data_IF_349904030920
#
_entry.id   IF_349904030920
#
_cell.length_a   1.000
_cell.length_b   1.000
_cell.length_c   1.000
_cell.angle_alpha   90.00
_cell.angle_beta   90.00
_cell.angle_gamma   90.00
#
_symmetry.space_group_name_H-M   'P 1'
#
loop_
_entity.id
_entity.type
_entity.pdbx_description
1 polymer ?
#
# COMPACT_ATOMS: atom_id res chain seq x y z
N UNK A 1 4.72 4.37 -23.86
CA UNK A 1 4.64 3.96 -22.79
C UNK A 1 3.77 3.03 -22.48
N UNK A 2 3.76 1.58 -23.49
CA UNK A 2 2.54 0.77 -23.66
C UNK A 2 2.88 -0.85 -22.52
N UNK A 3 2.18 -1.43 -22.28
CA UNK A 3 2.49 -2.85 -20.99
C UNK A 3 3.50 -3.52 -22.13
N UNK A 4 3.32 -3.33 -23.56
CA UNK A 4 4.15 -4.37 -24.09
C UNK A 4 5.74 -3.60 -24.56
N UNK A 5 5.59 -2.19 -24.32
CA UNK A 5 6.99 -1.38 -24.52
C UNK A 5 7.78 -2.14 -23.10
N UNK A 6 7.10 -1.92 -21.64
CA UNK A 6 7.46 -1.60 -20.84
C UNK A 6 7.74 -3.62 -20.50
N UNK A 7 7.60 -4.58 -21.40
CA UNK A 7 7.72 -6.14 -21.04
C UNK A 7 9.36 -6.37 -22.15
N UNK A 8 9.84 -5.41 -22.53
CA UNK A 8 11.05 -5.39 -23.65
C UNK A 8 11.83 -4.53 -22.94
N UNK A 9 11.68 -3.95 -21.76
CA UNK A 9 12.59 -3.02 -21.03
C UNK A 9 13.71 -3.37 -20.52
N UNK A 10 14.87 -3.69 -20.79
CA UNK A 10 15.76 -4.31 -19.98
C UNK A 10 16.23 -4.44 -18.83
N UNK A 11 15.40 -3.71 -18.34
CA UNK A 11 15.37 -4.46 -16.20
C UNK A 11 14.17 -5.43 -16.04
N UNK A 12 13.16 -5.66 -17.20
CA UNK A 12 12.47 -6.52 -17.05
C UNK A 12 12.97 -7.48 -17.86
N UNK A 13 13.28 -7.76 -19.02
CA UNK A 13 14.19 -8.31 -19.86
C UNK A 13 15.63 -8.06 -20.40
N UNK A 14 16.51 -8.61 -19.40
CA UNK A 14 17.97 -8.71 -19.65
C UNK A 14 18.46 -8.49 -21.19
N UNK A 15 18.64 -7.91 -21.84
CA UNK A 15 19.39 -8.10 -23.15
C UNK A 15 21.14 -8.47 -23.41
N UNK A 16 21.34 -8.24 -22.25
CA UNK A 16 22.94 -9.07 -22.13
C UNK A 16 23.63 -9.26 -20.30
N UNK A 17 24.65 -10.35 -20.25
CA UNK A 17 24.53 -11.11 -19.20
C UNK A 17 25.07 -9.79 -18.38
N UNK A 18 26.01 -8.89 -18.50
CA UNK A 18 26.14 -7.84 -18.09
C UNK A 18 24.57 -7.10 -17.16
N UNK A 19 23.92 -7.03 -18.18
CA UNK A 19 22.49 -6.41 -17.56
C UNK A 19 22.16 -7.23 -16.54
N UNK A 20 21.93 -9.00 -16.47
CA UNK A 20 21.17 -9.65 -15.89
C UNK A 20 22.29 -9.76 -14.46
N UNK A 21 23.46 -9.97 -14.49
CA UNK A 21 24.32 -9.40 -13.32
C UNK A 21 24.35 -8.31 -12.24
N UNK A 22 24.48 -7.32 -12.91
CA UNK A 22 24.13 -6.05 -12.74
C UNK A 22 22.34 -6.04 -11.70
N UNK A 23 21.52 -6.18 -12.37
CA UNK A 23 20.61 -6.47 -11.78
C UNK A 23 20.19 -7.40 -10.48
N UNK A 24 21.12 -8.68 -10.50
CA UNK A 24 21.11 -9.19 -9.54
C UNK A 24 21.63 -8.63 -8.63
N UNK A 25 22.68 -7.78 -8.57
CA UNK A 25 23.20 -7.08 -7.47
C UNK A 25 22.72 -6.25 -6.93
N UNK A 26 21.67 -5.48 -7.40
CA UNK A 26 20.77 -4.49 -7.14
C UNK A 26 20.18 -4.66 -6.03
N UNK A 27 20.65 -4.33 -4.92
CA UNK A 27 19.42 -4.48 -3.71
C UNK A 27 18.55 -3.38 -3.68
N UNK A 28 16.96 -3.65 -2.89
CA UNK A 28 16.27 -2.68 -2.83
C UNK A 28 16.45 -2.52 -1.30
N UNK A 29 16.03 -1.37 -0.69
CA UNK A 29 15.51 -0.44 0.72
C UNK A 29 14.74 -1.56 0.78
N UNK A 30 15.03 -2.45 1.97
CA UNK A 30 14.18 -3.59 2.68
C UNK A 30 13.63 -2.24 3.88
N UNK A 31 14.52 -2.00 4.47
CA UNK A 31 14.24 -1.07 5.48
C UNK A 31 13.52 -0.11 5.46
N UNK A 32 13.27 1.00 4.40
CA UNK A 32 12.13 1.42 4.41
C UNK A 32 11.36 1.04 3.81
N UNK A 33 11.22 -0.07 2.68
CA UNK A 33 9.88 -0.62 1.96
C UNK A 33 9.22 -1.19 2.92
N UNK A 34 9.59 -2.06 4.41
CA UNK A 34 9.15 -2.21 5.49
C UNK A 34 8.63 -1.66 6.23
N UNK A 35 9.40 -0.31 6.62
CA UNK A 35 8.76 1.18 7.09
C UNK A 35 7.56 1.81 6.03
N UNK A 36 7.66 1.75 5.32
CA UNK A 36 6.14 2.16 4.57
C UNK A 36 4.96 1.44 5.08
N UNK A 37 5.34 -0.18 4.40
CA UNK A 37 4.26 -0.66 4.75
C UNK A 37 3.79 -1.10 5.83
N UNK A 38 4.24 -0.98 7.16
CA UNK A 38 4.14 -0.96 8.31
C UNK A 38 3.00 0.09 8.28
N UNK A 39 3.61 1.55 8.31
CA UNK A 39 2.53 3.01 8.22
C UNK A 39 1.61 3.03 7.50
N UNK A 40 1.51 1.88 6.30
CA UNK A 40 0.05 1.97 5.48
C UNK A 40 -0.74 0.87 6.47
N UNK A 41 -0.49 -0.13 6.82
CA UNK A 41 -1.13 -0.80 7.62
C UNK A 41 -1.94 0.02 8.33
N UNK A 42 -1.07 0.24 9.29
CA UNK A 42 -1.40 1.39 10.82
C UNK A 42 -2.72 2.00 10.46
N UNK A 43 -2.38 3.03 9.06
CA UNK A 43 -3.47 3.76 8.74
C UNK A 43 -4.79 3.46 8.68
N UNK A 44 -4.57 2.32 7.48
CA UNK A 44 -5.58 1.44 7.52
C UNK A 44 -6.56 1.10 8.73
N UNK A 45 -5.84 0.45 9.49
CA UNK A 45 -6.31 0.14 10.69
C UNK A 45 -7.24 1.07 11.54
N UNK A 46 -6.40 2.47 11.91
CA UNK A 46 -6.53 3.54 12.53
C UNK A 46 -8.21 3.83 11.80
N UNK A 47 -7.85 4.28 10.32
CA UNK A 47 -9.20 4.77 9.40
C UNK A 47 -10.29 4.12 9.88
N UNK A 48 -10.05 2.45 10.13
CA UNK A 48 -11.35 1.73 9.81
C UNK A 48 -12.01 1.51 11.54
N UNK A 49 -11.04 1.59 12.29
CA UNK A 49 -12.24 1.87 13.96
C UNK A 49 -12.12 3.27 13.95
N UNK A 50 -11.72 4.25 13.69
CA UNK A 50 -12.12 5.39 13.59
C UNK A 50 -13.35 5.66 13.01
N UNK A 51 -13.99 5.25 11.64
CA UNK A 51 -14.89 4.69 10.73
C UNK A 51 -16.02 4.33 11.89
N UNK A 52 -16.06 3.18 11.97
CA UNK A 52 -16.71 2.49 13.03
C UNK A 52 -17.14 3.14 14.48
N UNK A 53 -15.92 4.01 14.84
CA UNK A 53 -16.58 4.96 16.16
C UNK A 53 -17.55 5.79 16.16
N UNK A 54 -17.30 6.69 14.85
CA UNK A 54 -18.25 7.82 13.99
C UNK A 54 -19.14 7.10 14.48
N UNK A 55 -19.63 5.85 13.41
CA UNK A 55 -20.60 5.52 13.12
C UNK A 55 -21.60 5.10 14.63
N UNK A 56 -21.32 4.15 15.78
CA UNK A 56 -21.62 4.31 16.81
C UNK A 56 -22.06 5.33 17.44
N UNK A 57 -21.47 6.46 17.15
CA UNK A 57 -21.80 7.75 17.72
C UNK A 57 -23.10 8.34 17.25
N UNK A 58 -22.64 8.13 16.16
CA UNK A 58 -24.19 8.43 15.22
C UNK A 58 -25.20 8.20 15.22
N UNK A 59 -25.77 6.62 15.50
CA UNK A 59 -26.14 6.07 15.95
C UNK A 59 -26.82 6.62 17.44
N UNK A 60 -25.93 6.65 17.90
CA UNK A 60 -26.69 6.47 19.70
C UNK A 60 -27.14 7.77 19.69
N UNK A 61 -26.87 9.15 18.88
CA UNK A 61 -27.69 10.28 18.94
C UNK A 61 -29.24 10.19 18.48
N UNK A 62 -29.10 9.35 17.02
CA UNK A 62 -30.61 9.08 16.17
C UNK A 62 -31.12 7.88 17.52
N UNK A 63 -30.92 7.14 18.12
CA UNK A 63 -31.11 6.58 18.94
C UNK A 63 -32.01 7.00 20.62
N UNK A 64 -31.30 8.20 20.95
CA UNK A 64 -31.61 9.49 22.07
C UNK A 64 -32.70 10.19 21.35
N UNK A 65 -32.36 10.74 20.16
CA UNK A 65 -33.46 11.63 19.53
C UNK A 65 -34.74 10.83 19.33
N UNK A 66 -35.32 9.45 19.30
CA UNK A 66 -36.28 8.54 19.03
C UNK A 66 -36.65 8.04 19.84
N UNK A 67 -36.13 8.65 21.64
CA UNK A 67 -36.80 8.11 23.02
C UNK A 67 -37.50 9.69 23.47
N UNK A 68 -38.94 9.45 24.00
CA UNK A 68 -39.44 11.06 24.41
C UNK A 68 -38.88 11.23 25.69
#
# INVERSE_FOLDING_TARGET
MSAAECLVHPWIKPLSRKQALSRSRSSINMRNFRKFNARRKWKLSYNTVSACNRLCRLRREDEELVSP
#
